data_IF_530638316715
#
_entry.id   IF_530638316715
#
_cell.length_a   1.000
_cell.length_b   1.000
_cell.length_c   1.000
_cell.angle_alpha   90.00
_cell.angle_beta   90.00
_cell.angle_gamma   90.00
#
_symmetry.space_group_name_H-M   'P 1'
#
loop_
_entity.id
_entity.type
_entity.pdbx_description
1 polymer ?
#
# COMPACT_ATOMS: atom_id res chain seq x y z
N UNK A 1 16.92 2.79 5.36
CA UNK A 1 15.48 3.43 3.91
C UNK A 1 14.71 4.55 4.84
N UNK A 2 14.90 5.85 4.27
CA UNK A 2 14.22 6.58 5.07
C UNK A 2 12.37 6.58 4.39
N UNK A 3 11.65 7.00 5.22
CA UNK A 3 10.38 7.10 5.44
C UNK A 3 9.74 7.53 4.14
N UNK A 4 10.14 8.50 3.00
CA UNK A 4 9.88 8.83 2.23
C UNK A 4 9.97 7.79 0.70
N UNK A 5 11.23 7.55 0.77
CA UNK A 5 11.85 6.41 -0.21
C UNK A 5 10.76 4.91 0.10
N UNK A 6 10.50 4.42 1.14
CA UNK A 6 9.50 3.38 1.86
C UNK A 6 8.06 3.88 1.00
N UNK A 7 7.76 4.87 0.79
CA UNK A 7 6.33 5.27 0.42
C UNK A 7 6.21 5.11 -0.65
N UNK A 8 7.35 5.78 -1.71
CA UNK A 8 7.55 6.51 -3.02
C UNK A 8 7.44 4.73 -3.60
N UNK A 9 8.55 4.04 -2.73
CA UNK A 9 8.58 2.48 -3.37
C UNK A 9 7.28 1.62 -3.22
N UNK A 10 5.96 1.74 -2.11
CA UNK A 10 4.84 0.99 -2.12
C UNK A 10 4.53 1.48 -3.33
N UNK A 11 4.10 3.12 -3.46
CA UNK A 11 3.46 3.81 -4.21
C UNK A 11 3.83 3.44 -6.18
N UNK A 12 4.49 2.68 -6.31
CA UNK A 12 5.13 2.97 -7.96
C UNK A 12 4.81 1.66 -7.77
N UNK A 13 4.69 0.44 -6.46
CA UNK A 13 4.14 -1.04 -6.91
C UNK A 13 2.45 -1.47 -6.65
N UNK A 14 1.87 -0.38 -6.89
CA UNK A 14 0.31 0.29 -6.35
C UNK A 14 -0.79 0.16 -7.53
N UNK A 15 -1.46 -0.32 -7.79
CA UNK A 15 -2.16 -0.72 -9.18
C UNK A 15 -3.60 0.73 -9.00
N UNK A 16 -4.66 0.01 -9.93
CA UNK A 16 -5.47 0.99 -10.11
C UNK A 16 -6.74 0.01 -9.17
N UNK A 17 -7.14 0.89 -7.90
CA UNK A 17 -8.12 -0.14 -6.95
C UNK A 17 -7.60 -0.92 -5.58
N UNK A 18 -6.03 -0.83 -5.46
CA UNK A 18 -5.54 -0.95 -4.19
C UNK A 18 -5.59 -0.61 -3.58
N UNK A 19 -5.66 0.94 -3.56
CA UNK A 19 -6.45 2.43 -2.42
C UNK A 19 -7.48 1.70 -1.91
N UNK A 20 -8.11 1.00 -2.35
CA UNK A 20 -9.66 0.68 -1.63
C UNK A 20 -9.12 -0.69 -1.13
N UNK A 21 -8.04 -1.20 -1.69
CA UNK A 21 -8.00 -2.83 -0.78
C UNK A 21 -7.41 -2.88 0.84
N UNK A 22 -6.65 -1.63 0.34
CA UNK A 22 -5.80 -1.00 1.54
C UNK A 22 -6.67 -0.25 2.52
N UNK A 23 -7.06 0.47 1.83
CA UNK A 23 -8.48 0.96 2.61
C UNK A 23 -9.18 0.13 3.58
N UNK A 24 -9.83 -0.87 3.14
CA UNK A 24 -10.62 -1.97 3.83
C UNK A 24 -9.56 -3.25 4.96
N UNK A 25 -8.88 -3.07 4.24
CA UNK A 25 -7.80 -3.83 4.96
C UNK A 25 -7.07 -3.10 6.55
N UNK A 26 -7.14 -1.40 6.29
CA UNK A 26 -6.32 -1.04 7.65
C UNK A 26 -7.49 -0.22 8.04
N UNK A 27 -8.88 -0.57 8.06
CA UNK A 27 -10.41 -0.11 8.71
C UNK A 27 -10.62 1.55 8.39
N UNK A 28 -9.98 2.20 7.28
CA UNK A 28 -9.68 3.48 7.29
C UNK A 28 -10.27 3.86 5.84
N UNK A 29 -10.81 5.00 5.73
CA UNK A 29 -11.17 6.06 4.04
C UNK A 29 -10.36 5.75 3.09
N UNK A 30 -10.18 5.46 1.81
CA UNK A 30 -10.08 5.55 0.64
C UNK A 30 -9.20 7.04 0.61
N UNK A 31 -9.60 8.18 1.01
CA UNK A 31 -8.70 9.69 1.07
C UNK A 31 -7.66 9.79 2.14
N UNK A 32 -7.84 8.95 3.37
CA UNK A 32 -6.89 8.87 4.50
C UNK A 32 -5.96 8.21 3.80
N UNK A 33 -5.90 7.18 2.52
CA UNK A 33 -4.86 6.57 2.15
C UNK A 33 -4.04 7.03 1.40
N UNK A 34 -4.83 7.79 0.08
CA UNK A 34 -4.33 8.86 -0.70
C UNK A 34 -3.20 9.80 -0.07
N UNK A 35 -4.00 10.27 1.29
CA UNK A 35 -2.79 11.32 1.86
C UNK A 35 -1.90 10.61 2.63
N UNK A 36 -1.96 9.40 2.71
CA UNK A 36 -0.81 8.79 3.62
C UNK A 36 0.28 8.15 2.31
N UNK A 37 -0.01 8.10 1.07
CA UNK A 37 0.80 7.75 0.05
C UNK A 37 1.42 9.34 -0.48
N UNK A 38 1.06 10.40 -0.44
CA UNK A 38 1.14 11.44 -0.74
C UNK A 38 1.93 11.43 0.43
N UNK A 39 2.60 11.49 1.46
CA UNK A 39 3.24 11.91 2.63
C UNK A 39 2.75 13.12 3.20
N UNK A 40 1.10 13.18 3.08
CA UNK A 40 1.13 14.36 3.48
C UNK A 40 0.71 14.40 4.94
N UNK A 41 0.94 12.99 5.97
CA UNK A 41 0.35 12.31 6.95
C UNK A 41 0.89 10.88 7.10
N UNK A 42 1.32 10.81 8.36
CA UNK A 42 1.93 9.45 8.79
C UNK A 42 0.76 8.44 9.79
N UNK A 43 0.42 7.07 9.02
CA UNK A 43 -0.20 5.95 9.37
C UNK A 43 0.47 4.79 9.42
N UNK A 44 1.31 4.39 10.08
CA UNK A 44 1.83 2.93 10.15
C UNK A 44 0.91 1.53 10.08
N UNK A 45 -0.77 1.91 10.23
CA UNK A 45 -1.69 0.90 9.18
C UNK A 45 -1.61 0.53 8.44
N UNK A 46 -1.60 1.79 7.67
CA UNK A 46 -1.94 2.27 6.44
C UNK A 46 -0.64 1.29 5.61
N UNK A 47 0.59 1.82 5.64
CA UNK A 47 1.88 1.50 5.48
C UNK A 47 1.91 -0.23 5.64
N UNK A 48 1.54 -0.38 6.75
CA UNK A 48 1.70 -2.19 6.92
C UNK A 48 0.70 -2.72 6.06
N UNK A 49 -0.43 -2.32 6.12
CA UNK A 49 -1.32 -3.11 5.14
C UNK A 49 -1.47 -2.74 3.49
N UNK A 50 -0.82 -2.07 2.97
CA UNK A 50 -0.08 -1.70 2.00
C UNK A 50 1.51 -2.91 1.53
N UNK A 51 2.62 -2.90 2.45
CA UNK A 51 3.41 -3.97 2.52
C UNK A 51 2.61 -5.09 2.57
N UNK A 52 1.87 -5.64 3.19
CA UNK A 52 1.43 -7.00 3.15
C UNK A 52 0.68 -7.25 2.01
N UNK A 53 -0.18 -6.45 1.73
CA UNK A 53 -0.53 -6.89 0.32
C UNK A 53 0.47 -6.87 -1.22
N UNK A 54 1.31 -5.90 -1.24
CA UNK A 54 2.47 -6.28 -2.05
C UNK A 54 3.39 -7.49 -1.98
N UNK A 55 3.58 -7.91 -0.33
CA UNK A 55 3.84 -8.94 -0.35
C UNK A 55 3.48 -10.49 -0.70
N UNK A 56 2.30 -10.48 -0.26
CA UNK A 56 1.19 -11.65 -1.09
C UNK A 56 1.13 -11.15 -2.84
N UNK A 57 1.28 -10.23 -2.94
CA UNK A 57 1.13 -10.04 -4.45
C UNK A 57 2.39 -11.05 -4.82
N UNK A 58 4.27 -10.43 -4.63
CA UNK A 58 4.83 -11.45 -5.11
C UNK A 58 5.17 -12.55 -4.42
N UNK A 59 4.91 -13.18 -3.51
CA UNK A 59 4.66 -14.58 -3.06
C UNK A 59 3.72 -14.98 -3.71
N UNK A 60 2.48 -14.50 -4.68
CA UNK A 60 1.51 -15.59 -5.20
C UNK A 60 2.64 -15.30 -6.60
N UNK A 61 4.10 -15.91 -7.06
CA UNK A 61 3.63 -15.86 -8.80
C UNK A 61 2.57 -16.30 -9.27
N UNK A 62 1.92 -15.96 -10.39
CA UNK A 62 0.84 -16.25 -11.01
C UNK A 62 1.73 -18.16 -11.54
N UNK A 63 1.28 -19.35 -10.75
CA UNK A 63 1.12 -20.35 -11.34
C UNK A 63 0.06 -20.29 -12.71
N UNK A 64 0.56 -19.69 -13.89
CA UNK A 64 0.15 -20.90 -15.22
C UNK A 64 1.17 -19.93 -15.97
N UNK A 65 2.16 -21.19 -16.23
CA UNK A 65 2.77 -20.95 -17.64
C UNK A 65 2.95 -22.21 -17.66
#
# INVERSE_FOLDING_TARGET
MERQERIAQIRKQLRNGDINRIAKRAGVSREWVSRVLQNRVVSEPVLKAAEAMLAERQSRPSEHS
#
